data_IF_602704362383
#
_entry.id   IF_602704362383
#
_cell.length_a   1.000
_cell.length_b   1.000
_cell.length_c   1.000
_cell.angle_alpha   90.00
_cell.angle_beta   90.00
_cell.angle_gamma   90.00
#
_symmetry.space_group_name_H-M   'P 1'
#
loop_
_entity.id
_entity.type
_entity.pdbx_description
1 polymer ?
#
# COMPACT_ATOMS: atom_id res chain seq x y z
N UNK A 1 30.57 -17.09 3.31
CA UNK A 1 29.13 -17.31 2.15
C UNK A 1 28.45 -15.86 2.23
N UNK A 2 29.06 -14.48 1.25
CA UNK A 2 28.72 -13.25 1.70
C UNK A 2 27.61 -12.87 0.94
N UNK A 3 26.58 -12.07 1.28
CA UNK A 3 26.08 -10.98 0.49
C UNK A 3 25.81 -11.07 -0.64
N UNK A 4 24.88 -11.48 -1.44
CA UNK A 4 24.10 -10.78 -2.57
C UNK A 4 22.82 -9.90 -3.41
N UNK A 5 23.63 -8.51 -2.93
CA UNK A 5 22.83 -7.80 -2.69
C UNK A 5 23.86 -6.55 -2.75
N UNK A 6 24.55 -6.23 -4.20
CA UNK A 6 25.44 -5.63 -4.27
C UNK A 6 25.53 -5.26 -5.57
N UNK A 7 24.62 -4.78 -6.17
CA UNK A 7 24.60 -3.54 -7.57
C UNK A 7 23.43 -3.12 -7.58
N UNK A 8 23.00 -1.85 -7.59
CA UNK A 8 21.29 -0.96 -8.14
C UNK A 8 22.08 -0.39 -9.41
N UNK A 9 21.43 -0.41 -10.51
CA UNK A 9 21.41 0.30 -11.75
C UNK A 9 20.15 1.53 -11.48
N UNK A 10 21.01 2.95 -11.42
CA UNK A 10 19.94 4.01 -11.50
C UNK A 10 20.24 4.71 -13.11
N UNK A 11 18.83 4.93 -13.06
CA UNK A 11 18.22 5.48 -14.81
C UNK A 11 18.15 6.69 -14.46
N UNK A 12 18.53 7.50 -15.84
CA UNK A 12 18.57 8.93 -15.39
C UNK A 12 18.04 9.59 -16.56
N UNK A 13 17.20 10.17 -16.63
CA UNK A 13 16.02 10.86 -17.56
C UNK A 13 15.86 12.38 -17.50
N UNK A 14 16.39 13.15 -18.56
CA UNK A 14 16.35 14.54 -18.74
C UNK A 14 14.58 15.15 -19.03
N UNK A 15 15.00 16.34 -18.22
CA UNK A 15 13.62 17.57 -17.88
C UNK A 15 12.71 17.37 -18.77
N UNK A 16 13.17 17.21 -20.26
CA UNK A 16 12.00 17.61 -21.65
C UNK A 16 11.28 16.75 -21.75
N UNK A 17 11.45 15.02 -21.57
CA UNK A 17 10.28 14.12 -21.43
C UNK A 17 9.61 13.32 -20.50
N UNK A 18 9.98 13.83 -19.54
CA UNK A 18 8.72 13.44 -17.94
C UNK A 18 7.50 14.31 -17.61
N UNK A 19 7.72 15.53 -18.17
CA UNK A 19 6.48 16.61 -18.17
C UNK A 19 6.06 16.15 -18.78
N UNK A 20 5.86 15.64 -20.38
CA UNK A 20 4.82 15.93 -20.95
C UNK A 20 4.13 14.26 -20.99
N UNK A 21 4.45 13.43 -20.17
CA UNK A 21 3.81 11.76 -20.14
C UNK A 21 3.55 11.55 -18.31
N UNK A 22 3.62 12.47 -17.53
CA UNK A 22 3.33 12.24 -16.13
C UNK A 22 2.21 12.96 -15.81
N UNK A 23 1.54 14.19 -16.72
CA UNK A 23 0.38 14.74 -16.63
C UNK A 23 -0.57 14.05 -16.94
N UNK A 24 -0.82 12.48 -17.00
CA UNK A 24 -2.00 12.03 -16.79
C UNK A 24 -2.33 11.01 -15.59
N UNK A 25 -0.73 11.59 -14.67
CA UNK A 25 -1.31 11.52 -13.31
C UNK A 25 -1.31 12.52 -12.30
N UNK A 26 -2.16 12.68 -11.59
CA UNK A 26 -2.97 13.97 -10.72
C UNK A 26 -1.51 14.44 -9.68
N UNK A 27 -0.29 15.01 -10.19
CA UNK A 27 0.88 15.73 -9.13
C UNK A 27 0.69 17.61 -8.67
N UNK A 28 0.48 17.31 -7.48
CA UNK A 28 0.46 18.81 -6.87
C UNK A 28 2.05 19.37 -7.00
N UNK A 29 1.92 20.90 -6.28
CA UNK A 29 3.56 21.49 -6.74
C UNK A 29 4.45 21.65 -5.44
N UNK A 30 5.33 21.52 -5.80
CA UNK A 30 6.74 21.88 -5.02
C UNK A 30 6.30 22.96 -4.03
N UNK A 31 7.34 22.80 -2.74
CA UNK A 31 7.81 23.55 -1.62
C UNK A 31 9.37 23.35 -1.57
N UNK A 32 10.36 23.70 -1.66
CA UNK A 32 11.74 24.01 -0.91
C UNK A 32 12.06 24.06 0.14
N UNK A 33 12.66 23.24 0.77
CA UNK A 33 14.13 23.53 1.54
C UNK A 33 14.70 22.34 2.34
N UNK A 34 16.25 22.51 2.89
CA UNK A 34 17.31 21.28 2.90
C UNK A 34 17.18 21.14 4.38
N UNK A 35 17.81 19.57 4.05
CA UNK A 35 19.03 19.31 5.53
C UNK A 35 18.27 18.15 6.58
N UNK A 36 18.92 17.25 6.19
CA UNK A 36 18.92 15.76 7.18
C UNK A 36 17.98 15.12 6.99
N UNK A 37 17.60 14.10 6.57
CA UNK A 37 16.73 12.96 5.98
C UNK A 37 16.93 11.70 6.10
N UNK A 38 17.45 11.08 7.35
CA UNK A 38 17.01 9.54 7.47
C UNK A 38 15.69 9.32 7.99
N UNK A 39 14.82 8.33 7.19
CA UNK A 39 13.50 8.16 7.84
C UNK A 39 12.54 9.46 8.35
N UNK A 40 11.34 9.91 7.33
CA UNK A 40 10.33 10.77 7.84
C UNK A 40 9.03 10.02 7.06
N UNK A 41 8.87 8.85 8.39
CA UNK A 41 7.63 9.25 8.51
C UNK A 41 7.36 9.83 9.43
N UNK A 42 6.12 11.18 9.69
CA UNK A 42 6.18 12.34 10.13
C UNK A 42 7.17 12.86 9.72
N UNK A 43 6.86 14.23 9.75
CA UNK A 43 5.76 15.24 9.74
C UNK A 43 5.23 15.97 8.71
N UNK A 44 4.59 16.10 8.28
CA UNK A 44 3.70 17.28 7.99
C UNK A 44 2.99 17.81 8.78
N UNK A 45 2.56 19.27 9.29
CA UNK A 45 1.93 19.43 10.40
C UNK A 45 0.72 18.77 10.10
N UNK A 46 0.24 18.71 11.51
CA UNK A 46 -0.70 17.60 12.15
C UNK A 46 -2.26 18.21 11.72
N UNK A 47 -2.54 17.84 10.10
CA UNK A 47 -4.15 18.26 10.02
C UNK A 47 -4.88 16.54 9.23
N UNK A 48 -3.64 15.64 8.66
CA UNK A 48 -4.44 14.78 7.87
C UNK A 48 -5.01 13.35 9.09
N UNK A 49 -4.60 13.63 10.28
CA UNK A 49 -4.89 12.49 11.36
C UNK A 49 -6.33 12.10 11.32
N UNK A 50 -7.21 13.33 11.17
CA UNK A 50 -8.46 13.47 11.72
C UNK A 50 -9.49 12.98 10.83
N UNK A 51 -9.28 12.64 9.19
CA UNK A 51 -9.47 12.05 8.18
C UNK A 51 -10.12 10.29 8.20
N UNK A 52 -8.63 9.91 8.55
CA UNK A 52 -9.27 8.17 8.79
C UNK A 52 -10.17 7.72 9.58
N UNK A 53 -10.61 6.66 9.17
CA UNK A 53 -11.58 6.02 9.95
C UNK A 53 -11.31 5.55 11.93
N UNK A 54 -12.22 5.61 12.50
CA UNK A 54 -11.35 5.78 14.25
C UNK A 54 -11.02 4.44 14.28
N UNK A 55 -11.06 3.41 13.48
CA UNK A 55 -10.23 1.98 13.70
C UNK A 55 -8.90 2.07 13.14
N UNK A 56 -8.61 3.10 12.26
CA UNK A 56 -7.31 3.55 11.41
C UNK A 56 -6.30 4.52 12.46
N UNK A 57 -7.33 5.41 13.23
CA UNK A 57 -6.24 6.11 14.02
C UNK A 57 -5.74 5.93 15.15
N UNK A 58 -4.55 6.56 15.08
CA UNK A 58 -4.10 6.51 16.90
C UNK A 58 -4.68 7.15 17.87
N UNK A 59 -5.42 6.93 18.88
CA UNK A 59 -5.83 7.62 20.26
C UNK A 59 -5.19 8.64 20.26
N UNK A 60 -5.08 10.11 20.26
CA UNK A 60 -4.17 11.03 21.18
C UNK A 60 -4.74 10.89 22.74
N UNK A 61 -5.52 10.42 23.19
CA UNK A 61 -5.88 10.47 24.79
C UNK A 61 -4.48 10.01 25.40
N UNK A 62 -3.91 10.97 26.11
CA UNK A 62 -2.73 10.17 27.19
C UNK A 62 -3.16 9.52 28.16
N UNK A 63 -3.54 8.05 27.79
CA UNK A 63 -4.21 6.92 28.56
C UNK A 63 -2.81 6.30 28.72
N UNK A 64 -2.51 6.42 29.98
CA UNK A 64 -1.09 5.51 30.62
C UNK A 64 -1.54 4.10 30.43
N UNK A 65 -1.75 3.03 29.53
CA UNK A 65 -1.95 1.88 28.94
C UNK A 65 -0.51 1.64 28.21
N UNK A 66 0.26 0.97 28.87
CA UNK A 66 1.73 0.59 28.79
C UNK A 66 0.93 -0.69 27.15
N UNK A 67 0.71 -0.55 26.26
CA UNK A 67 0.37 -1.42 25.25
C UNK A 67 1.81 -1.43 24.52
N UNK A 68 2.56 -2.85 24.66
CA UNK A 68 3.49 -3.23 23.41
C UNK A 68 2.87 -2.93 22.15
N UNK A 69 4.13 -1.89 21.77
CA UNK A 69 3.31 -1.83 20.17
C UNK A 69 3.77 -3.05 19.56
N UNK A 70 3.46 -3.70 18.30
CA UNK A 70 4.04 -4.53 17.49
C UNK A 70 5.08 -4.81 17.51
N UNK A 71 5.85 -5.99 17.46
CA UNK A 71 7.48 -5.94 16.79
C UNK A 71 7.15 -5.86 15.52
N UNK A 72 8.21 -5.65 14.46
CA UNK A 72 8.69 -5.42 13.65
C UNK A 72 8.10 -6.93 12.60
N UNK A 73 8.36 -7.93 13.16
CA UNK A 73 8.18 -9.20 12.71
C UNK A 73 6.90 -9.43 12.79
N UNK A 74 6.11 -9.70 13.61
CA UNK A 74 4.83 -9.46 13.83
C UNK A 74 4.24 -8.74 12.43
N UNK A 75 4.40 -7.88 11.96
CA UNK A 75 4.09 -6.35 11.07
C UNK A 75 4.45 -7.47 9.16
N UNK A 76 5.67 -7.46 9.97
CA UNK A 76 6.14 -8.49 8.31
C UNK A 76 5.78 -9.76 8.21
N UNK A 77 5.42 -10.39 8.97
CA UNK A 77 4.76 -11.84 9.10
C UNK A 77 3.56 -11.51 8.50
N UNK A 78 2.52 -10.27 8.77
CA UNK A 78 0.85 -10.03 8.15
C UNK A 78 0.93 -9.41 6.71
N UNK A 79 2.40 -8.87 6.11
CA UNK A 79 2.25 -8.06 4.84
C UNK A 79 3.03 -9.32 3.99
N UNK A 80 3.53 -10.77 4.66
CA UNK A 80 4.55 -11.87 3.55
C UNK A 80 3.52 -12.37 2.57
N UNK A 81 2.31 -12.22 2.42
CA UNK A 81 1.44 -12.82 1.46
C UNK A 81 1.02 -11.78 0.62
N UNK A 82 1.33 -10.76 0.57
CA UNK A 82 0.96 -9.42 -0.22
C UNK A 82 1.63 -9.31 -1.24
N UNK A 83 1.44 -9.44 -2.86
CA UNK A 83 2.21 -9.40 -3.47
C UNK A 83 2.35 -7.88 -4.26
N UNK A 84 3.54 -7.12 -4.44
CA UNK A 84 3.73 -6.12 -5.07
C UNK A 84 4.73 -6.11 -6.21
N UNK A 85 4.92 -5.15 -7.86
CA UNK A 85 5.22 -5.50 -8.62
C UNK A 85 6.40 -4.71 -8.90
N UNK A 86 7.79 -4.99 -8.83
CA UNK A 86 8.72 -4.17 -9.24
C UNK A 86 9.26 -4.85 -10.30
N UNK A 87 9.29 -3.72 -11.11
CA UNK A 87 10.62 -3.71 -12.34
C UNK A 87 12.00 -3.98 -12.50
N UNK A 88 13.11 -4.93 -13.02
CA UNK A 88 14.01 -5.44 -13.30
C UNK A 88 14.82 -5.27 -14.75
N UNK A 89 15.96 -5.27 -14.23
CA UNK A 89 16.64 -5.17 -15.72
C UNK A 89 17.29 -6.83 -15.62
N UNK A 90 18.46 -7.04 -17.08
CA UNK A 90 18.50 -8.11 -17.25
C UNK A 90 19.33 -9.11 -16.12
N UNK A 91 19.90 -8.36 -15.04
CA UNK A 91 21.25 -8.68 -14.47
C UNK A 91 20.06 -8.91 -12.98
N UNK A 92 19.00 -8.74 -12.67
CA UNK A 92 17.42 -8.94 -12.04
C UNK A 92 17.40 -8.43 -10.87
N UNK A 93 18.53 -7.04 -10.79
CA UNK A 93 18.46 -5.69 -10.21
C UNK A 93 16.87 -5.07 -10.19
N UNK A 94 16.83 -4.61 -9.21
CA UNK A 94 15.31 -3.52 -9.42
C UNK A 94 16.10 -2.03 -9.92
N UNK A 95 14.91 -1.88 -11.31
CA UNK A 95 14.96 -0.62 -11.61
C UNK A 95 14.66 1.01 -10.81
N UNK A 96 15.46 1.81 -11.02
CA UNK A 96 15.37 2.96 -9.65
C UNK A 96 15.26 4.05 -11.11
N UNK A 97 14.53 4.85 -10.17
CA UNK A 97 14.45 6.50 -11.39
C UNK A 97 14.79 7.61 -10.16
N UNK A 98 15.98 8.44 -10.97
CA UNK A 98 17.05 9.04 -10.23
C UNK A 98 16.25 10.26 -10.53
N UNK A 99 16.05 10.65 -8.99
CA UNK A 99 15.62 12.49 -9.06
C UNK A 99 16.74 13.15 -9.13
N UNK A 100 16.50 13.96 -10.39
CA UNK A 100 17.25 14.96 -11.28
C UNK A 100 18.02 16.42 -10.38
N UNK A 101 17.04 16.54 -8.53
CA UNK A 101 17.32 17.36 -7.71
C UNK A 101 18.09 17.30 -6.66
N UNK A 102 17.77 15.64 -6.37
CA UNK A 102 18.06 15.68 -4.87
C UNK A 102 18.98 14.50 -4.79
N UNK A 103 19.78 13.95 -5.86
CA UNK A 103 20.83 12.60 -6.04
C UNK A 103 19.43 11.81 -5.06
N UNK A 104 19.03 11.28 -4.76
CA UNK A 104 18.13 10.43 -4.34
C UNK A 104 17.74 9.75 -5.51
N UNK A 105 17.31 7.84 -5.26
CA UNK A 105 16.72 7.18 -6.14
C UNK A 105 15.22 7.04 -5.90
N UNK A 106 14.56 6.59 -6.56
CA UNK A 106 13.39 6.05 -6.37
C UNK A 106 13.17 4.82 -6.49
N UNK A 107 12.53 3.62 -5.73
CA UNK A 107 12.38 2.24 -6.26
C UNK A 107 10.61 2.14 -5.93
N UNK A 108 10.21 1.77 -7.50
CA UNK A 108 8.61 1.78 -7.76
C UNK A 108 8.38 0.20 -7.15
N UNK A 109 6.63 0.00 -6.77
CA UNK A 109 6.28 -0.78 -6.54
C UNK A 109 4.84 -0.80 -7.11
N UNK A 110 4.26 -1.78 -7.60
CA UNK A 110 2.93 -1.20 -8.27
C UNK A 110 2.01 -1.89 -7.47
N UNK A 111 1.04 -2.29 -7.35
CA UNK A 111 -0.01 -3.10 -6.39
C UNK A 111 -0.53 -3.88 -7.77
N UNK A 112 -0.60 -3.79 -9.28
CA UNK A 112 -1.06 -4.28 -9.92
C UNK A 112 -0.33 -4.72 -10.88
N UNK A 113 0.03 -5.62 -11.41
CA UNK A 113 1.15 -6.13 -12.33
C UNK A 113 0.70 -5.42 -13.95
N UNK A 114 0.15 -5.00 -14.41
CA UNK A 114 -0.60 -4.93 -15.59
C UNK A 114 -0.28 -3.52 -15.52
N UNK A 115 0.10 -2.64 -14.12
CA UNK A 115 0.59 -0.97 -14.07
C UNK A 115 1.82 -1.26 -14.47
N UNK A 116 2.26 -2.10 -13.44
CA UNK A 116 3.65 -2.41 -13.73
C UNK A 116 4.23 -2.80 -15.03
N UNK A 117 3.92 -3.47 -15.84
CA UNK A 117 4.29 -4.06 -17.00
C UNK A 117 4.02 -2.39 -17.99
N UNK A 118 2.75 -1.85 -17.86
CA UNK A 118 2.59 -0.50 -18.88
C UNK A 118 3.47 0.52 -18.16
N UNK A 119 4.13 0.91 -16.70
CA UNK A 119 5.23 1.40 -16.55
C UNK A 119 6.48 0.90 -17.04
N UNK A 120 6.76 -0.40 -17.43
CA UNK A 120 8.09 -1.13 -17.85
C UNK A 120 8.46 -0.72 -19.61
N UNK A 121 6.87 -1.19 -20.37
CA UNK A 121 6.95 -0.38 -22.11
C UNK A 121 6.64 0.99 -21.88
N UNK A 122 6.53 1.74 -21.25
CA UNK A 122 6.91 3.47 -20.89
C UNK A 122 8.50 3.57 -20.85
N UNK A 123 8.89 2.81 -19.60
CA UNK A 123 10.67 3.10 -19.48
C UNK A 123 11.25 2.60 -20.85
N UNK A 124 10.69 1.44 -21.38
CA UNK A 124 11.94 1.00 -22.74
C UNK A 124 11.57 2.46 -23.75
N UNK A 125 10.48 2.39 -23.82
CA UNK A 125 9.98 3.65 -25.02
C UNK A 125 11.62 5.08 -25.04
N UNK A 126 11.42 5.21 -23.87
CA UNK A 126 12.50 6.77 -23.12
C UNK A 126 13.96 5.91 -23.36
N UNK A 127 14.37 4.67 -23.07
CA UNK A 127 15.68 4.18 -22.72
C UNK A 127 15.95 3.30 -23.92
N UNK A 128 16.65 2.89 -24.69
CA UNK A 128 17.05 2.06 -25.77
C UNK A 128 17.76 1.24 -24.50
N UNK A 129 18.37 1.17 -24.22
CA UNK A 129 19.10 0.23 -23.02
C UNK A 129 17.94 -0.87 -22.51
N UNK A 130 16.91 -0.34 -21.87
CA UNK A 130 15.97 -0.90 -21.26
C UNK A 130 15.32 -2.36 -22.31
N UNK A 131 15.86 -1.54 -23.96
CA UNK A 131 14.57 -2.27 -24.94
C UNK A 131 15.21 -4.00 -25.13
N UNK A 132 17.02 -3.85 -25.02
CA UNK A 132 18.03 -4.82 -25.89
C UNK A 132 17.87 -5.87 -24.21
N UNK A 133 18.15 -5.59 -23.03
CA UNK A 133 18.47 -6.19 -21.65
C UNK A 133 17.39 -6.74 -20.90
N UNK A 134 16.46 -7.60 -21.30
CA UNK A 134 15.83 -8.51 -20.90
C UNK A 134 14.74 -8.34 -19.61
N UNK A 135 14.42 -6.63 -19.86
CA UNK A 135 14.22 -6.11 -18.40
C UNK A 135 12.55 -6.71 -18.05
N UNK A 136 12.30 -7.02 -17.23
CA UNK A 136 10.92 -7.44 -16.88
C UNK A 136 10.26 -7.15 -15.43
N UNK A 137 9.27 -7.52 -15.39
CA UNK A 137 8.28 -7.32 -13.89
C UNK A 137 8.37 -8.36 -13.08
N UNK A 138 8.73 -8.16 -11.90
CA UNK A 138 8.71 -9.27 -10.69
C UNK A 138 7.85 -8.96 -9.68
N UNK A 139 7.08 -10.45 -8.78
CA UNK A 139 6.29 -9.84 -8.09
C UNK A 139 7.33 -10.23 -6.99
N UNK A 140 7.23 -9.28 -5.82
CA UNK A 140 7.71 -9.16 -4.60
C UNK A 140 6.64 -9.19 -3.44
N UNK A 141 7.46 -10.05 -2.21
CA UNK A 141 6.19 -9.54 -1.15
C UNK A 141 6.73 -8.67 -0.27
N UNK A 142 5.50 -8.19 -0.20
CA UNK A 142 5.33 -6.64 0.73
C UNK A 142 6.35 -6.66 1.72
N UNK A 143 6.65 -7.26 2.27
CA UNK A 143 6.91 -7.38 4.00
C UNK A 143 8.64 -7.29 3.37
N UNK A 144 8.73 -7.73 2.60
CA UNK A 144 10.30 -7.39 1.64
C UNK A 144 10.42 -5.96 1.36
N UNK A 145 9.47 -5.27 0.83
CA UNK A 145 9.79 -3.88 0.62
C UNK A 145 10.15 -3.15 2.07
N UNK A 146 9.55 -3.23 2.83
CA UNK A 146 9.67 -2.92 3.99
C UNK A 146 11.43 -3.54 4.60
N UNK A 147 11.77 -3.97 4.15
CA UNK A 147 13.04 -4.52 4.78
C UNK A 147 14.30 -4.38 3.72
N UNK A 148 13.74 -3.19 2.90
CA UNK A 148 14.67 -3.03 1.77
C UNK A 148 15.22 -1.29 2.40
N UNK A 149 16.46 -1.47 2.67
CA UNK A 149 17.21 -0.38 3.21
C UNK A 149 18.58 -0.50 2.31
N UNK A 150 18.43 0.80 1.58
CA UNK A 150 19.61 1.48 0.58
C UNK A 150 19.66 2.95 0.59
N UNK A 151 21.09 3.19 1.07
CA UNK A 151 21.29 4.69 1.36
C UNK A 151 20.99 5.37 0.17
N UNK A 152 20.52 6.69 -0.04
CA UNK A 152 19.95 7.61 -1.13
C UNK A 152 19.08 6.86 -1.89
N UNK A 153 17.79 6.00 -1.27
CA UNK A 153 16.98 5.21 -2.17
C UNK A 153 15.99 5.32 -1.03
N UNK A 154 14.92 6.03 -1.92
CA UNK A 154 13.19 5.76 -1.52
C UNK A 154 13.03 4.78 -2.28
N UNK A 155 11.34 4.27 -1.65
CA UNK A 155 10.39 3.48 -2.25
C UNK A 155 9.47 3.85 -2.12
N UNK A 156 8.31 3.57 -2.94
CA UNK A 156 7.01 4.24 -3.48
C UNK A 156 6.10 3.02 -3.80
N UNK A 157 5.45 2.94 -2.62
CA UNK A 157 3.88 1.99 -3.50
C UNK A 157 2.98 2.89 -4.25
N UNK A 158 2.66 1.91 -5.16
CA UNK A 158 1.88 2.44 -6.15
C UNK A 158 0.57 2.34 -6.51
N UNK A 159 -0.50 2.58 -5.74
CA UNK A 159 -2.09 1.68 -6.22
C UNK A 159 -2.19 2.00 -7.18
N UNK A 160 -3.28 0.72 -7.65
CA UNK A 160 -4.13 0.55 -8.55
C UNK A 160 -5.11 1.94 -8.58
N UNK A 161 -5.09 2.80 -9.86
CA UNK A 161 -5.93 3.71 -10.35
C UNK A 161 -7.71 3.79 -9.65
N UNK A 162 -8.03 2.41 -10.19
CA UNK A 162 -9.47 1.96 -10.02
C UNK A 162 -9.43 2.07 -8.16
N UNK A 163 -8.71 1.57 -7.72
CA UNK A 163 -8.73 1.32 -5.70
C UNK A 163 -8.81 2.67 -5.13
N UNK A 164 -7.67 3.80 -5.89
CA UNK A 164 -8.01 5.35 -5.52
C UNK A 164 -9.07 5.72 -5.95
N UNK A 165 -9.44 5.89 -6.96
CA UNK A 165 -11.16 6.43 -7.37
C UNK A 165 -12.11 5.21 -6.58
N UNK A 166 -12.18 4.29 -6.31
CA UNK A 166 -13.43 3.85 -4.59
C UNK A 166 -12.91 4.43 -3.50
N UNK A 167 -11.28 4.63 -3.34
CA UNK A 167 -11.68 5.15 -2.00
C UNK A 167 -11.96 6.32 -1.73
N UNK A 168 -12.31 7.51 -2.76
CA UNK A 168 -12.29 8.64 -3.00
C UNK A 168 -13.60 8.79 -2.85
N UNK A 169 -14.33 7.70 -3.67
CA UNK A 169 -15.96 7.79 -3.67
C UNK A 169 -16.98 7.26 -2.60
N UNK A 170 -15.74 6.55 -2.13
CA UNK A 170 -16.61 6.13 -0.67
C UNK A 170 -16.62 7.11 0.94
N UNK A 171 -15.26 8.02 0.49
CA UNK A 171 -15.40 8.63 1.51
C UNK A 171 -15.95 10.22 0.99
N UNK A 172 -16.03 10.35 -0.04
CA UNK A 172 -17.49 11.21 -0.68
C UNK A 172 -18.96 10.96 0.05
N UNK A 173 -19.17 9.57 -0.07
CA UNK A 173 -20.15 9.23 0.56
C UNK A 173 -20.25 9.30 2.23
N UNK A 174 -19.48 9.23 2.64
CA UNK A 174 -18.88 9.52 3.97
C UNK A 174 -19.21 10.78 4.48
N UNK A 175 -19.33 11.64 3.69
CA UNK A 175 -19.18 12.89 3.36
C UNK A 175 -18.14 14.03 3.54
N UNK A 176 -16.94 13.27 3.96
CA UNK A 176 -15.72 13.86 3.38
C UNK A 176 -15.23 13.62 2.10
N UNK A 177 -15.05 14.65 1.56
CA UNK A 177 -14.55 15.65 0.28
C UNK A 177 -13.49 15.56 0.16
N UNK A 178 -12.17 15.07 -0.15
CA UNK A 178 -10.91 15.20 -0.74
C UNK A 178 -10.41 15.03 -1.86
N UNK A 179 -10.24 16.19 -2.71
CA UNK A 179 -10.01 16.00 -4.42
C UNK A 179 -8.66 15.24 -4.23
N UNK A 180 -7.70 14.27 -3.56
CA UNK A 180 -7.19 13.72 -3.96
C UNK A 180 -7.29 12.13 -2.78
N UNK A 181 -6.45 11.14 -2.91
CA UNK A 181 -6.07 10.20 -2.09
C UNK A 181 -4.69 10.11 -1.71
N UNK A 182 -4.36 10.13 -0.92
CA UNK A 182 -2.45 10.27 -0.67
C UNK A 182 -2.34 9.04 0.49
N UNK A 183 -1.70 8.03 -0.75
CA UNK A 183 -1.08 6.65 -0.03
C UNK A 183 -1.78 5.13 -0.93
N UNK A 184 -1.62 4.24 -0.07
CA UNK A 184 -2.44 3.37 -0.89
C UNK A 184 -3.38 3.00 0.07
N UNK A 185 -4.85 2.93 -0.86
CA UNK A 185 -6.34 2.82 -0.30
C UNK A 185 -6.44 1.39 0.21
N UNK A 186 -6.93 1.07 1.16
CA UNK A 186 -7.31 0.04 1.88
C UNK A 186 -8.93 -0.02 2.19
N UNK A 187 -9.69 -0.93 2.19
CA UNK A 187 -11.07 -1.74 2.76
C UNK A 187 -11.35 -2.42 3.47
N UNK A 188 -12.15 -1.78 4.67
CA UNK A 188 -12.48 -2.47 5.54
C UNK A 188 -14.10 -2.24 5.54
N UNK A 189 -15.02 -3.57 6.30
CA UNK A 189 -16.32 -3.47 6.61
C UNK A 189 -16.31 -3.67 8.37
N UNK A 190 -17.41 -2.90 8.85
CA UNK A 190 -17.63 -3.51 10.70
C UNK A 190 -18.28 -5.11 10.31
N UNK A 191 -19.10 -4.72 9.52
CA UNK A 191 -19.90 -6.17 9.21
C UNK A 191 -19.12 -7.12 8.54
N UNK A 192 -18.19 -7.31 8.74
CA UNK A 192 -17.44 -8.84 8.16
C UNK A 192 -16.28 -8.86 9.16
N UNK A 193 -16.33 -10.20 9.95
CA UNK A 193 -15.27 -10.94 10.60
C UNK A 193 -15.23 -12.00 10.27
N UNK A 194 -13.77 -12.75 9.65
CA UNK A 194 -12.80 -13.94 9.28
C UNK A 194 -12.90 -14.80 11.02
N UNK A 195 -13.51 -15.78 10.80
CA UNK A 195 -13.18 -17.08 12.08
C UNK A 195 -12.68 -17.92 11.43
N UNK A 196 -11.59 -17.95 12.48
CA UNK A 196 -10.39 -19.45 11.97
C UNK A 196 -10.46 -20.08 13.66
N UNK A 197 -10.74 -20.92 13.43
CA UNK A 197 -10.69 -22.04 15.01
C UNK A 197 -11.38 -20.83 15.99
N UNK A 198 -10.80 -20.53 17.47
CA UNK A 198 -11.70 -19.81 18.29
C UNK A 198 -11.28 -18.42 18.01
N UNK A 199 -10.71 -17.92 17.17
CA UNK A 199 -10.57 -16.20 16.98
C UNK A 199 -10.94 -16.04 15.86
N UNK A 200 -11.40 -14.48 15.70
CA UNK A 200 -11.85 -13.41 15.05
C UNK A 200 -10.90 -12.67 14.25
N UNK A 201 -10.40 -12.53 12.97
CA UNK A 201 -10.29 -11.04 12.62
C UNK A 201 -10.66 -10.55 12.24
N UNK A 202 -10.32 -9.37 11.69
CA UNK A 202 -10.62 -8.06 10.83
C UNK A 202 -10.07 -8.18 9.21
N UNK A 203 -10.57 -7.94 8.31
CA UNK A 203 -10.29 -8.61 7.23
C UNK A 203 -10.14 -6.78 6.61
N UNK A 204 -8.44 -6.39 6.22
CA UNK A 204 -8.72 -5.15 5.84
C UNK A 204 -7.60 -5.61 4.11
N UNK A 205 -8.43 -5.05 3.21
CA UNK A 205 -8.68 -5.41 1.43
C UNK A 205 -8.04 -4.27 0.91
N UNK A 206 -7.21 -4.75 0.09
CA UNK A 206 -6.32 -3.69 -0.70
C UNK A 206 -7.32 -3.52 -1.90
N UNK A 207 -8.34 -4.65 -2.33
CA UNK A 207 -9.14 -4.46 -3.45
C UNK A 207 -10.77 -4.12 -2.98
N UNK A 208 -11.88 -2.63 -2.98
CA UNK A 208 -13.06 -3.18 -3.13
C UNK A 208 -13.48 -3.54 -3.13
N UNK A 209 -13.50 -4.59 -4.47
CA UNK A 209 -14.44 -5.61 -5.36
C UNK A 209 -14.30 -6.85 -4.23
N UNK A 210 -12.91 -7.19 -3.91
CA UNK A 210 -12.96 -8.30 -2.85
C UNK A 210 -13.46 -8.03 -1.48
N UNK A 211 -13.52 -6.94 -1.03
CA UNK A 211 -14.33 -6.77 0.12
C UNK A 211 -16.17 -6.90 -0.43
N UNK A 212 -16.58 -6.52 -1.54
CA UNK A 212 -17.73 -6.24 -1.74
C UNK A 212 -18.33 -8.18 -2.00
N UNK A 213 -17.53 -8.90 -2.47
CA UNK A 213 -17.57 -10.55 -3.25
C UNK A 213 -17.68 -10.73 -1.73
N UNK A 214 -16.94 -10.54 -0.40
CA UNK A 214 -16.58 -11.48 0.53
C UNK A 214 -17.85 -10.66 0.92
N UNK A 215 -18.20 -9.77 1.61
CA UNK A 215 -19.89 -9.05 1.83
C UNK A 215 -20.91 -10.34 1.25
N UNK A 216 -20.81 -10.00 0.24
CA UNK A 216 -21.95 -10.81 -0.92
C UNK A 216 -22.29 -12.24 -0.43
N UNK A 217 -20.90 -12.73 -0.73
CA UNK A 217 -21.00 -13.98 0.06
C UNK A 217 -21.70 -14.81 1.53
N UNK A 218 -21.06 -13.98 2.51
CA UNK A 218 -21.28 -13.70 3.68
C UNK A 218 -22.61 -13.49 4.34
N UNK A 219 -23.52 -12.42 3.44
CA UNK A 219 -25.09 -12.18 3.22
C UNK A 219 -25.34 -13.16 3.12
N UNK A 220 -25.29 -14.17 1.95
CA UNK A 220 -26.28 -15.03 1.44
C UNK A 220 -26.15 -16.68 2.20
N UNK A 221 -24.97 -16.59 2.65
CA UNK A 221 -24.78 -17.67 3.36
C UNK A 221 -25.68 -17.92 4.93
N UNK A 222 -25.55 -16.65 5.33
CA UNK A 222 -26.65 -16.05 6.77
C UNK A 222 -27.68 -15.60 5.89
N UNK A 223 -28.44 -15.53 5.24
CA UNK A 223 -29.41 -15.48 4.83
C UNK A 223 -30.11 -13.86 5.31
N UNK A 224 -29.13 -12.89 4.86
CA UNK A 224 -28.77 -11.21 5.54
C UNK A 224 -29.33 -10.54 4.47
N UNK A 225 -29.46 -9.18 4.89
CA UNK A 225 -28.94 -8.28 3.81
C UNK A 225 -27.67 -7.97 3.60
N UNK A 226 -27.29 -7.82 2.55
CA UNK A 226 -25.70 -7.42 2.50
C UNK A 226 -25.53 -5.55 2.65
N UNK A 227 -24.57 -5.84 3.95
CA UNK A 227 -23.76 -4.71 4.58
C UNK A 227 -23.51 -3.38 3.21
N UNK A 228 -22.70 -4.00 2.57
CA UNK A 228 -22.18 -3.38 1.22
C UNK A 228 -23.22 -2.29 0.62
N UNK A 229 -25.07 -2.38 0.74
CA UNK A 229 -25.69 -1.43 0.11
C UNK A 229 -25.90 0.03 1.33
N UNK A 230 -25.28 -0.79 2.31
CA UNK A 230 -25.53 0.36 3.68
C UNK A 230 -24.70 1.58 3.43
N UNK A 231 -25.14 2.76 3.56
CA UNK A 231 -23.98 3.69 4.02
C UNK A 231 -23.13 3.75 4.80
N UNK A 232 -21.88 3.87 4.74
CA UNK A 232 -20.88 3.83 5.87
C UNK A 232 -20.72 2.46 6.27
N UNK A 233 -20.73 1.41 5.53
CA UNK A 233 -20.18 0.13 6.00
C UNK A 233 -19.24 -0.22 5.47
N UNK A 234 -18.79 0.45 4.40
CA UNK A 234 -17.30 0.23 4.19
C UNK A 234 -16.48 1.57 4.16
N UNK A 235 -15.60 1.05 4.90
CA UNK A 235 -14.67 1.86 5.70
C UNK A 235 -13.74 1.93 4.52
N UNK A 236 -12.87 3.29 4.43
CA UNK A 236 -11.41 3.39 3.01
C UNK A 236 -10.55 4.25 4.89
N UNK A 237 -9.31 3.18 4.67
CA UNK A 237 -7.69 3.70 5.45
C UNK A 237 -6.75 4.24 4.43
N UNK A 238 -5.63 4.71 4.73
CA UNK A 238 -4.51 4.42 4.02
C UNK A 238 -3.40 3.63 5.06
N UNK A 239 -3.32 2.56 3.91
CA UNK A 239 -2.26 1.39 4.67
C UNK A 239 -0.93 2.26 5.19
N UNK A 240 -0.41 3.33 5.13
CA UNK A 240 1.03 3.54 5.43
C UNK A 240 0.31 4.17 6.74
N UNK A 241 -0.41 4.49 7.25
CA UNK A 241 -1.07 5.08 8.47
C UNK A 241 -1.08 4.00 9.48
N UNK A 242 -2.13 3.00 8.80
CA UNK A 242 -1.90 1.37 9.52
C UNK A 242 -0.62 0.92 10.28
N UNK A 243 0.25 0.51 9.37
CA UNK A 243 1.40 0.26 9.56
C UNK A 243 2.12 1.21 10.49
N UNK A 244 2.25 2.54 10.17
CA UNK A 244 2.33 3.49 11.31
C UNK A 244 2.04 3.46 12.64
N UNK A 245 0.24 3.15 12.68
CA UNK A 245 -0.05 2.68 13.81
C UNK A 245 -0.12 1.63 14.86
N UNK A 246 0.48 0.88 13.67
CA UNK A 246 0.84 -0.63 14.11
C UNK A 246 1.78 -0.75 14.99
N UNK A 247 2.96 0.26 14.51
CA UNK A 247 4.33 0.47 14.87
C UNK A 247 4.80 1.55 16.17
N UNK A 248 3.69 2.15 16.17
CA UNK A 248 3.59 3.21 17.54
C UNK A 248 2.22 3.02 18.62
N UNK A 249 0.86 2.38 17.85
CA UNK A 249 0.13 2.18 19.13
C UNK A 249 -0.12 0.67 19.50
N UNK A 250 -1.06 0.79 20.30
CA UNK A 250 -0.82 -0.50 20.97
C UNK A 250 -1.23 -1.74 20.42
N UNK A 251 -0.46 -2.67 20.97
CA UNK A 251 -0.37 -4.40 19.64
C UNK A 251 -1.72 -4.85 19.61
N UNK A 252 -2.46 -4.59 20.90
CA UNK A 252 -4.20 -5.10 21.13
C UNK A 252 -5.20 -4.55 19.81
N UNK A 253 -4.80 -3.24 19.24
CA UNK A 253 -5.96 -2.84 18.67
C UNK A 253 -5.44 -3.78 17.70
N UNK A 254 -4.41 -4.23 17.09
CA UNK A 254 -4.01 -4.60 15.55
C UNK A 254 -4.14 -6.02 15.45
N UNK A 255 -3.58 -7.01 16.59
CA UNK A 255 -3.60 -8.30 17.41
C UNK A 255 -4.81 -9.03 16.14
N UNK A 256 -6.08 -8.46 16.15
CA UNK A 256 -6.80 -9.23 14.84
C UNK A 256 -7.08 -8.63 13.68
N UNK A 257 -6.02 -7.94 13.38
CA UNK A 257 -6.17 -7.61 11.95
C UNK A 257 -5.41 -8.34 11.25
N UNK A 258 -5.85 -8.47 9.66
CA UNK A 258 -5.13 -9.32 8.58
C UNK A 258 -5.37 -8.88 6.99
N UNK A 259 -4.53 -9.34 6.38
CA UNK A 259 -4.31 -7.83 5.37
C UNK A 259 -4.51 -9.05 4.45
N UNK A 260 -5.65 -8.72 3.31
CA UNK A 260 -5.95 -9.90 2.40
C UNK A 260 -5.45 -9.71 1.39
N UNK A 261 -4.71 -10.28 -0.04
CA UNK A 261 -3.78 -10.33 -0.61
C UNK A 261 -5.22 -9.68 -2.31
N UNK A 262 -4.81 -8.48 -3.05
CA UNK A 262 -5.42 -8.54 -4.16
C UNK A 262 -5.99 -9.87 -4.91
N UNK A 263 -7.08 -9.78 -5.05
CA UNK A 263 -7.58 -11.27 -5.86
C UNK A 263 -7.64 -12.19 -5.12
N UNK A 264 -7.52 -12.19 -3.63
CA UNK A 264 -7.27 -13.83 -2.75
C UNK A 264 -8.87 -13.97 -2.56
N UNK A 265 -9.26 -15.14 -2.32
CA UNK A 265 -10.55 -15.57 -2.24
C UNK A 265 -10.81 -15.87 -0.79
N UNK A 266 -11.51 -14.83 0.13
CA UNK A 266 -11.71 -15.61 1.65
C UNK A 266 -12.95 -16.44 1.92
N UNK A 267 -12.19 -18.06 2.00
CA UNK A 267 -13.44 -18.69 1.85
C UNK A 267 -13.96 -18.88 3.18
N UNK A 268 -14.87 -19.06 3.89
CA UNK A 268 -15.45 -19.18 5.25
C UNK A 268 -15.80 -20.42 5.17
N UNK A 269 -15.19 -21.35 4.83
CA UNK A 269 -15.38 -23.23 4.68
C UNK A 269 -15.06 -23.29 5.90
N UNK A 270 -16.08 -24.44 7.06
CA UNK A 270 -15.02 -24.85 7.95
C UNK A 270 -14.67 -25.91 7.22
N UNK A 271 -13.72 -26.90 7.66
CA UNK A 271 -13.10 -28.38 6.81
C UNK A 271 -14.20 -29.18 7.17
N UNK A 272 -14.90 -29.87 6.34
CA UNK A 272 -16.08 -30.94 6.56
C UNK A 272 -15.22 -32.17 7.30
N UNK A 273 -15.71 -32.46 8.50
CA UNK A 273 -15.26 -33.47 9.15
C UNK A 273 -15.91 -34.77 8.51
#
# INVERSE_FOLDING_TARGET
>A
MPSQLSKTTALHFSKTSLTNSLSSIPTSKPIQDNHSTLLSLASAPTILSSKNPSWARISHEPISHPGTSMSTETIEERLAGVPVYALSNSNEEFVLVSGLSTGKSLGLFCFKQEDAEALLEQMKSMDPGMRKGGSKVVPVALNKVFQLKVDGVAFRLIPEPSQVKNALMEREQAGLSDDAFSGVPVFQSRSLVLKSQNKSYRPVFFRKEDLEKSLSRASHEQHKLNPAFKQGDIEVAVFEEIIKSMKEGSATTWDDVVFIPPGFDVSTTPPKQ
#
